data_IF_224517759857
#
_entry.id   IF_224517759857
#
_cell.length_a   1.000
_cell.length_b   1.000
_cell.length_c   1.000
_cell.angle_alpha   90.00
_cell.angle_beta   90.00
_cell.angle_gamma   90.00
#
_symmetry.space_group_name_H-M   'P 1'
#
loop_
_entity.id
_entity.type
_entity.pdbx_description
1 polymer ?
#
# COMPACT_ATOMS: atom_id res chain seq x y z
N UNK A 1 10.80 -60.22 6.46
CA UNK A 1 10.26 -58.97 6.01
C UNK A 1 10.95 -57.72 6.67
N UNK A 2 11.93 -57.22 6.29
CA UNK A 2 12.10 -56.13 7.33
C UNK A 2 11.48 -54.69 7.12
N UNK A 3 10.77 -53.88 8.21
CA UNK A 3 10.70 -52.82 8.04
C UNK A 3 11.78 -51.75 7.83
N UNK A 4 11.55 -51.06 6.83
CA UNK A 4 12.33 -50.04 6.54
C UNK A 4 11.91 -48.88 7.66
N UNK A 5 12.57 -48.20 8.45
CA UNK A 5 12.07 -46.96 8.97
C UNK A 5 12.60 -45.66 8.69
N UNK A 6 11.06 -45.15 8.76
CA UNK A 6 11.32 -44.31 7.82
C UNK A 6 12.48 -42.99 8.13
N UNK A 7 13.35 -42.93 6.97
CA UNK A 7 14.15 -41.65 6.95
C UNK A 7 13.42 -40.45 7.40
N UNK A 8 14.47 -40.42 8.59
CA UNK A 8 13.64 -39.05 9.49
C UNK A 8 14.94 -37.75 8.57
N UNK A 9 14.41 -37.33 7.76
CA UNK A 9 15.38 -36.39 6.77
C UNK A 9 15.09 -34.95 7.53
N UNK A 10 16.02 -34.94 8.77
CA UNK A 10 16.37 -33.67 9.68
C UNK A 10 16.60 -32.42 8.24
N UNK A 11 15.59 -31.75 8.08
CA UNK A 11 15.93 -30.44 6.87
C UNK A 11 16.26 -29.10 7.88
N UNK A 12 17.27 -28.90 8.07
CA UNK A 12 17.51 -27.37 8.25
C UNK A 12 16.50 -26.51 8.09
N UNK A 13 15.46 -25.85 8.95
CA UNK A 13 14.66 -24.80 8.60
C UNK A 13 15.40 -23.80 7.76
N UNK A 14 13.83 -23.37 6.22
CA UNK A 14 12.67 -23.47 7.37
C UNK A 14 11.64 -24.44 7.46
N UNK A 15 11.01 -24.48 8.21
CA UNK A 15 9.83 -25.26 8.21
C UNK A 15 8.66 -25.02 7.43
N UNK A 16 8.47 -25.82 6.28
CA UNK A 16 7.44 -25.71 5.21
C UNK A 16 6.42 -25.77 5.66
N UNK A 17 5.27 -25.12 6.47
CA UNK A 17 4.18 -25.05 7.28
C UNK A 17 3.01 -25.49 5.70
N UNK A 18 2.68 -27.20 6.07
CA UNK A 18 2.21 -27.89 5.13
C UNK A 18 0.75 -26.80 4.95
N UNK A 19 -0.06 -26.49 3.52
CA UNK A 19 -1.04 -25.50 3.68
C UNK A 19 -1.39 -24.19 3.40
N UNK A 20 -0.16 -23.26 3.67
CA UNK A 20 0.37 -21.77 3.00
C UNK A 20 0.28 -21.99 1.69
N UNK A 21 -0.52 -21.63 0.52
CA UNK A 21 -0.11 -21.26 -0.30
C UNK A 21 0.07 -20.13 -0.49
N UNK A 22 0.85 -19.46 -1.96
CA UNK A 22 0.88 -18.26 -1.84
C UNK A 22 -0.06 -17.57 -2.10
N UNK A 23 -0.68 -17.84 -3.40
CA UNK A 23 -2.01 -17.10 -3.43
C UNK A 23 -3.07 -16.85 -2.43
N UNK A 24 -3.33 -17.69 -1.79
CA UNK A 24 -4.23 -18.07 -0.57
C UNK A 24 -3.36 -16.75 -0.04
N UNK A 25 -2.40 -16.49 0.74
CA UNK A 25 -1.93 -15.75 1.36
C UNK A 25 -2.23 -13.72 1.08
N UNK A 26 -1.80 -13.82 -0.45
CA UNK A 26 -2.16 -12.91 -1.09
C UNK A 26 -3.58 -12.10 -0.70
N UNK A 27 -4.39 -13.52 -1.53
CA UNK A 27 -5.98 -13.28 -1.23
C UNK A 27 -6.20 -12.78 0.49
N UNK A 28 -5.84 -13.00 1.09
CA UNK A 28 -5.97 -12.96 2.91
C UNK A 28 -5.05 -11.61 3.09
N UNK A 29 -4.28 -11.47 2.59
CA UNK A 29 -4.29 -10.08 2.68
C UNK A 29 -5.12 -8.76 1.72
N UNK A 30 -5.69 -9.12 0.91
CA UNK A 30 -6.20 -8.53 0.43
C UNK A 30 -7.68 -8.36 0.72
N UNK A 31 -8.48 -9.72 1.60
CA UNK A 31 -9.40 -9.30 2.05
C UNK A 31 -9.41 -8.46 3.44
N UNK A 32 -7.84 -8.51 4.13
CA UNK A 32 -7.89 -7.74 5.09
C UNK A 32 -8.03 -6.32 5.04
N UNK A 33 -7.33 -5.97 3.78
CA UNK A 33 -7.68 -4.49 3.44
C UNK A 33 -8.71 -4.27 3.13
N UNK A 34 -10.00 -4.66 2.33
CA UNK A 34 -10.99 -4.55 1.90
C UNK A 34 -11.79 -3.83 2.92
N UNK A 35 -11.71 -3.62 4.72
CA UNK A 35 -12.38 -2.30 5.88
C UNK A 35 -12.13 -1.28 5.07
N UNK A 36 -10.45 -0.97 5.04
CA UNK A 36 -9.68 0.19 4.70
C UNK A 36 -10.15 1.10 3.54
N UNK A 37 -10.21 0.00 2.33
CA UNK A 37 -10.20 0.27 0.98
C UNK A 37 -12.18 0.58 0.91
N UNK A 38 -12.75 0.44 1.94
CA UNK A 38 -14.34 0.74 2.10
C UNK A 38 -14.79 2.02 2.51
N UNK A 39 -13.43 2.19 3.53
CA UNK A 39 -13.53 3.25 4.36
C UNK A 39 -12.75 4.37 3.77
N UNK A 40 -12.06 4.32 2.84
CA UNK A 40 -11.42 5.13 2.04
C UNK A 40 -12.35 5.55 0.36
N UNK A 41 -13.36 4.97 0.24
CA UNK A 41 -14.41 4.98 -0.45
C UNK A 41 -15.78 6.30 0.20
N UNK A 42 -15.78 5.99 1.49
CA UNK A 42 -16.79 6.90 2.24
C UNK A 42 -16.41 7.70 2.00
N UNK A 43 -14.76 8.00 2.89
CA UNK A 43 -14.55 9.60 2.68
C UNK A 43 -14.41 10.26 1.88
N UNK A 44 -13.45 9.45 0.78
CA UNK A 44 -13.18 10.37 -0.62
C UNK A 44 -13.95 10.04 -1.92
N UNK A 45 -15.20 9.09 -1.62
CA UNK A 45 -15.86 9.09 -2.83
C UNK A 45 -15.25 8.46 -4.17
N UNK A 46 -15.98 8.82 -4.95
CA UNK A 46 -15.59 8.29 -6.42
C UNK A 46 -14.19 8.01 -6.71
N UNK A 47 -13.67 9.33 -6.99
CA UNK A 47 -12.50 10.02 -6.77
C UNK A 47 -11.11 8.41 -6.15
N UNK A 48 -11.39 8.00 -4.86
CA UNK A 48 -11.07 7.26 -4.54
C UNK A 48 -11.35 5.96 -5.05
N UNK A 49 -12.36 5.83 -5.53
CA UNK A 49 -12.69 4.18 -6.35
C UNK A 49 -11.91 4.45 -7.73
N UNK A 50 -11.88 5.61 -8.43
CA UNK A 50 -11.35 5.25 -9.74
C UNK A 50 -9.66 6.05 -9.68
N UNK A 51 -9.18 6.15 -8.41
CA UNK A 51 -7.65 6.44 -8.44
C UNK A 51 -7.01 4.74 -7.88
N UNK A 52 -7.80 3.94 -7.05
CA UNK A 52 -7.58 2.72 -7.05
C UNK A 52 -7.84 1.89 -8.07
N UNK A 53 -8.96 1.68 -9.00
CA UNK A 53 -8.69 1.18 -10.07
C UNK A 53 -7.94 1.11 -11.05
N UNK A 54 -7.24 2.65 -11.40
CA UNK A 54 -6.61 2.91 -12.35
C UNK A 54 -5.09 2.51 -11.63
N UNK A 55 -5.08 2.20 -10.43
CA UNK A 55 -3.74 1.64 -10.14
C UNK A 55 -3.26 0.00 -10.36
N UNK A 56 -4.60 -0.41 -10.34
CA UNK A 56 -5.03 -1.99 -9.98
C UNK A 56 -4.80 -2.11 -11.70
N UNK A 57 -5.25 -1.31 -12.52
CA UNK A 57 -5.73 -1.48 -14.15
C UNK A 57 -4.04 -1.32 -14.64
N UNK A 58 -2.99 -0.52 -13.79
CA UNK A 58 -1.90 -0.07 -14.59
C UNK A 58 -0.85 -1.39 -14.19
N UNK A 59 -1.07 -1.87 -12.83
CA UNK A 59 -0.34 -2.65 -12.25
C UNK A 59 -0.71 -4.18 -13.10
N UNK A 60 -2.14 -4.76 -13.16
CA UNK A 60 -1.97 -5.47 -13.63
C UNK A 60 -1.98 -5.41 -15.50
N UNK A 61 -1.81 -4.53 -15.81
CA UNK A 61 -1.58 -4.18 -17.44
C UNK A 61 0.04 -4.67 -17.54
N UNK A 62 0.37 -4.01 -16.79
CA UNK A 62 2.16 -4.54 -16.83
C UNK A 62 2.57 -5.96 -16.75
N UNK A 63 1.51 -6.78 -15.92
CA UNK A 63 2.20 -8.01 -15.35
C UNK A 63 1.72 -8.73 -16.71
N UNK A 64 0.58 -8.25 -17.50
CA UNK A 64 -0.23 -8.84 -18.61
C UNK A 64 0.72 -8.85 -19.60
N UNK A 65 1.46 -7.79 -20.07
CA UNK A 65 1.99 -7.46 -21.05
C UNK A 65 3.93 -8.49 -20.92
N UNK A 66 4.31 -7.59 -19.75
CA UNK A 66 5.83 -7.68 -19.01
C UNK A 66 6.31 -9.44 -18.99
N UNK A 67 5.15 -9.88 -17.87
CA UNK A 67 5.40 -11.48 -17.84
C UNK A 67 5.54 -12.01 -18.80
N UNK A 68 6.63 -13.18 -18.36
CA UNK A 68 6.87 -14.73 -19.19
C UNK A 68 5.79 -15.23 -19.86
N UNK A 69 5.50 -15.69 -21.17
CA UNK A 69 4.25 -15.89 -21.78
C UNK A 69 3.82 -17.36 -20.76
N UNK A 70 5.15 -18.15 -20.12
CA UNK A 70 4.88 -19.42 -19.24
C UNK A 70 4.28 -18.95 -18.20
N UNK A 71 4.39 -17.91 -17.39
CA UNK A 71 4.03 -17.80 -15.97
C UNK A 71 2.85 -16.81 -15.97
N UNK A 72 2.69 -16.23 -17.21
CA UNK A 72 1.52 -15.03 -16.90
C UNK A 72 0.33 -15.37 -16.64
N UNK A 73 -0.03 -16.90 -16.81
CA UNK A 73 -1.38 -17.64 -15.98
C UNK A 73 -1.18 -17.41 -14.49
N UNK A 74 -0.08 -17.92 -14.07
CA UNK A 74 0.02 -18.38 -12.91
C UNK A 74 0.33 -17.10 -12.05
N UNK A 75 0.89 -16.08 -12.69
CA UNK A 75 1.21 -14.71 -12.12
C UNK A 75 -0.20 -13.86 -12.09
N UNK A 76 -1.00 -13.61 -12.75
CA UNK A 76 -2.39 -13.86 -12.63
C UNK A 76 -3.62 -14.25 -11.94
N UNK A 77 -3.22 -15.34 -11.73
CA UNK A 77 -3.77 -16.35 -10.39
C UNK A 77 -3.63 -15.79 -9.08
N UNK A 78 -3.10 -15.75 -9.01
CA UNK A 78 -1.70 -15.40 -7.53
C UNK A 78 -2.13 -13.95 -6.83
N UNK A 79 -2.47 -12.77 -8.01
CA UNK A 79 -3.83 -11.82 -7.69
C UNK A 79 -2.30 -10.80 -7.24
N UNK A 80 -1.49 -10.78 -7.31
CA UNK A 80 -0.31 -10.44 -7.18
C UNK A 80 -0.10 -9.10 -7.54
N UNK A 81 -0.41 -8.48 -8.90
CA UNK A 81 -0.66 -7.68 -9.54
C UNK A 81 -2.08 -6.58 -8.77
N UNK A 82 -2.88 -7.56 -8.30
CA UNK A 82 -4.19 -6.31 -7.89
C UNK A 82 -3.67 -6.40 -6.76
N UNK A 83 -2.98 -6.83 -5.69
CA UNK A 83 -2.57 -6.97 -4.42
C UNK A 83 -1.40 -4.85 -4.26
N UNK A 84 -0.27 -5.69 -5.35
CA UNK A 84 0.17 -4.07 -5.25
C UNK A 84 -0.42 -3.08 -5.61
N UNK A 85 -1.10 -3.21 -7.18
CA UNK A 85 -2.32 -2.09 -7.35
C UNK A 85 -2.90 -1.27 -6.13
N UNK A 86 -3.75 -1.91 -5.44
CA UNK A 86 -4.36 -2.14 -4.39
C UNK A 86 -3.54 -1.05 -3.20
N UNK A 87 -2.57 -1.74 -3.25
CA UNK A 87 -1.66 -1.62 -1.63
C UNK A 87 -1.21 0.38 -2.22
N UNK A 88 -1.06 0.26 -3.78
CA UNK A 88 0.03 1.17 -3.96
C UNK A 88 -0.80 2.76 -3.92
N UNK A 89 -2.62 2.32 -4.63
CA UNK A 89 -3.07 3.39 -4.40
C UNK A 89 -3.75 3.94 -3.39
N UNK A 90 -3.84 2.58 -1.87
CA UNK A 90 -3.59 3.13 -0.53
C UNK A 90 -3.09 4.09 -0.39
N UNK A 91 -1.74 4.08 -0.45
CA UNK A 91 -0.66 4.63 -0.02
C UNK A 91 -0.58 6.15 -0.81
N UNK A 92 -1.62 6.48 -1.67
CA UNK A 92 -1.44 7.96 -2.98
C UNK A 92 -2.69 8.95 -2.03
N UNK A 93 -2.42 10.21 -2.08
CA UNK A 93 -3.14 11.20 -1.93
C UNK A 93 -4.63 11.02 -3.20
N UNK A 94 -6.00 11.35 -2.47
CA UNK A 94 -7.11 10.92 -3.32
C UNK A 94 -7.27 12.15 -4.31
N UNK A 95 -6.55 13.27 -4.38
CA UNK A 95 -6.68 14.40 -5.54
C UNK A 95 -5.51 14.06 -6.89
N UNK A 96 -4.89 12.81 -6.44
CA UNK A 96 -3.90 12.60 -7.38
C UNK A 96 -4.13 12.08 -9.06
N UNK A 97 -4.13 12.73 -9.87
CA UNK A 97 -4.81 12.36 -11.60
C UNK A 97 -4.24 10.83 -11.75
N UNK A 98 -5.86 10.58 -12.37
CA UNK A 98 -5.61 8.97 -12.30
C UNK A 98 -4.66 8.44 -13.45
N UNK A 99 -3.87 9.16 -14.60
CA UNK A 99 -2.74 8.87 -15.31
C UNK A 99 -1.23 8.50 -14.03
N UNK A 100 -1.45 9.21 -13.36
CA UNK A 100 -0.37 8.86 -12.66
C UNK A 100 -0.84 7.87 -12.03
N UNK A 101 -1.56 7.43 -11.10
CA UNK A 101 -1.73 6.45 -10.79
C UNK A 101 -1.43 5.26 -11.27
N UNK A 102 -2.02 5.16 -12.75
CA UNK A 102 -1.82 4.15 -13.35
C UNK A 102 -0.16 3.68 -13.52
N UNK A 103 0.48 4.92 -14.44
CA UNK A 103 1.98 5.30 -14.45
C UNK A 103 2.51 4.07 -13.54
N UNK A 104 2.85 4.95 -11.45
CA UNK A 104 2.51 4.53 -10.59
C UNK A 104 2.72 2.60 -10.58
N UNK A 105 1.40 2.20 -11.02
CA UNK A 105 1.33 0.91 -10.93
C UNK A 105 1.76 0.28 -11.94
N UNK A 106 2.33 0.49 -13.30
CA UNK A 106 2.96 0.11 -14.33
C UNK A 106 4.70 0.07 -13.79
N UNK A 107 4.68 1.12 -13.12
CA UNK A 107 6.68 0.94 -12.58
C UNK A 107 6.55 -0.01 -11.73
N UNK A 108 5.14 -0.01 -10.47
CA UNK A 108 5.58 -0.48 -9.52
C UNK A 108 5.71 -2.51 -10.06
N UNK A 109 4.97 -2.83 -10.64
CA UNK A 109 5.56 -4.19 -11.42
C UNK A 109 6.41 -4.46 -12.15
N UNK A 110 6.46 -3.20 -13.04
CA UNK A 110 7.36 -3.50 -13.96
C UNK A 110 8.75 -3.50 -13.40
N UNK A 111 9.34 -2.77 -12.62
CA UNK A 111 10.80 -2.35 -11.90
C UNK A 111 10.82 -2.92 -10.60
N UNK A 112 9.19 -3.37 -9.97
CA UNK A 112 9.07 -3.67 -8.73
C UNK A 112 9.36 -5.34 -8.46
N UNK A 113 9.18 -6.06 -9.72
CA UNK A 113 8.58 -7.71 -9.51
C UNK A 113 9.58 -8.19 -10.67
N UNK A 114 8.99 -7.61 -12.26
CA UNK A 114 9.63 -8.40 -13.63
C UNK A 114 10.93 -8.23 -14.06
N UNK A 115 11.52 -7.24 -13.42
CA UNK A 115 12.91 -6.93 -13.53
C UNK A 115 13.79 -8.21 -12.64
N UNK A 116 13.24 -8.36 -11.66
CA UNK A 116 14.15 -8.90 -10.65
C UNK A 116 14.00 -10.82 -10.73
N UNK A 117 13.04 -10.84 -11.91
CA UNK A 117 12.81 -12.63 -12.32
C UNK A 117 11.74 -13.09 -11.87
N UNK A 118 10.41 -11.87 -11.08
CA UNK A 118 9.25 -12.78 -10.70
C UNK A 118 8.79 -12.42 -9.01
N UNK A 119 7.93 -13.29 -8.45
CA UNK A 119 7.67 -13.52 -7.13
C UNK A 119 8.78 -14.08 -6.29
N UNK A 120 9.34 -13.80 -5.48
CA UNK A 120 10.03 -13.97 -4.27
C UNK A 120 11.62 -13.86 -4.55
N UNK A 121 11.55 -13.07 -5.80
CA UNK A 121 12.81 -12.52 -6.11
C UNK A 121 13.00 -11.17 -5.92
N UNK A 122 12.01 -10.23 -5.53
CA UNK A 122 12.27 -8.86 -5.32
C UNK A 122 12.79 -8.21 -4.04
N UNK A 123 13.62 -7.24 -4.47
CA UNK A 123 14.39 -6.81 -3.59
C UNK A 123 13.65 -5.56 -2.82
N UNK A 124 12.73 -5.09 -3.36
CA UNK A 124 11.71 -4.09 -2.75
C UNK A 124 10.21 -4.47 -2.66
N UNK A 125 9.63 -3.90 -1.70
CA UNK A 125 8.28 -4.08 -1.98
C UNK A 125 7.92 -3.30 -3.44
N UNK A 126 6.93 -4.10 -4.56
CA UNK A 126 6.75 -3.05 -5.46
C UNK A 126 6.10 -1.77 -5.60
N UNK A 127 4.65 -2.15 -4.45
CA UNK A 127 4.30 -0.75 -4.30
C UNK A 127 4.83 0.26 -3.66
N UNK A 128 5.67 0.31 -2.79
CA UNK A 128 6.31 1.52 -2.19
C UNK A 128 7.31 1.68 -3.27
N UNK A 129 8.09 0.86 -4.40
CA UNK A 129 8.81 1.56 -5.51
C UNK A 129 8.39 2.15 -6.19
N UNK A 130 6.81 1.82 -6.64
CA UNK A 130 6.12 2.68 -7.56
C UNK A 130 5.48 3.99 -7.12
N UNK A 131 4.96 4.10 -5.33
CA UNK A 131 4.71 5.48 -4.90
C UNK A 131 6.43 5.62 -5.16
N UNK A 132 7.84 5.67 -4.76
CA UNK A 132 9.10 6.18 -4.09
C UNK A 132 8.94 7.17 -5.72
N UNK A 133 8.47 5.98 -6.84
CA UNK A 133 8.79 6.88 -8.02
C UNK A 133 8.13 7.92 -8.54
N UNK A 134 6.53 7.79 -8.33
CA UNK A 134 5.98 8.79 -8.37
C UNK A 134 6.70 10.02 -7.10
N UNK A 135 6.93 9.96 -6.33
CA UNK A 135 7.12 10.86 -5.34
C UNK A 135 8.33 11.40 -6.57
N UNK A 136 9.22 11.21 -6.81
CA UNK A 136 10.42 11.66 -7.19
C UNK A 136 10.28 12.11 -8.27
N UNK A 137 9.16 11.71 -8.69
CA UNK A 137 8.97 12.47 -10.62
C UNK A 137 7.55 13.76 -10.33
N UNK A 138 6.85 12.91 -9.57
CA UNK A 138 5.57 14.19 -9.31
C UNK A 138 5.48 14.73 -8.01
N UNK A 139 6.44 15.24 -7.16
CA UNK A 139 6.55 15.69 -5.88
C UNK A 139 5.17 16.38 -5.38
N UNK A 140 5.00 17.41 -6.18
CA UNK A 140 3.92 18.62 -6.08
C UNK A 140 2.85 18.19 -5.94
N UNK A 141 2.37 16.54 -6.99
CA UNK A 141 0.77 15.84 -6.89
C UNK A 141 0.60 15.06 -5.81
N UNK A 142 2.22 14.59 -5.18
CA UNK A 142 2.12 13.48 -4.59
C UNK A 142 2.14 14.56 -2.79
N UNK A 143 2.48 15.57 -2.73
CA UNK A 143 2.76 15.84 -1.06
C UNK A 143 1.31 17.06 -0.85
N UNK A 144 0.54 16.89 -2.26
CA UNK A 144 -0.92 17.76 -2.16
C UNK A 144 -1.88 16.95 -1.42
N UNK A 145 -2.35 17.46 0.01
CA UNK A 145 -3.01 16.31 0.70
C UNK A 145 -4.76 17.23 0.46
N UNK A 146 -5.83 16.22 0.42
CA UNK A 146 -7.06 16.71 0.21
C UNK A 146 -7.72 16.11 1.73
N UNK A 147 -8.61 17.20 2.16
CA UNK A 147 -9.64 17.00 3.38
C UNK A 147 -10.21 15.92 3.26
N UNK A 148 -10.59 15.25 4.15
CA UNK A 148 -11.63 13.69 4.27
C UNK A 148 -12.84 13.89 4.37
N UNK A 149 -13.52 15.34 4.33
CA UNK A 149 -14.83 15.43 4.44
C UNK A 149 -14.59 16.63 3.16
N UNK A 150 -15.13 15.79 2.23
CA UNK A 150 -15.43 16.36 0.32
C UNK A 150 -16.94 17.31 0.51
N UNK A 151 -16.39 18.68 0.15
CA UNK A 151 -18.29 19.40 0.46
C UNK A 151 -19.06 18.80 -0.48
N UNK A 152 -18.69 18.51 -1.27
CA UNK A 152 -19.43 17.60 -2.62
C UNK A 152 -20.35 16.05 -2.79
N UNK A 153 -20.11 14.66 -1.57
CA UNK A 153 -21.10 14.06 -1.72
C UNK A 153 -20.25 13.09 -1.96
N UNK A 154 -20.68 11.67 -2.22
CA UNK A 154 -19.96 10.35 -2.30
C UNK A 154 -19.43 10.76 -3.99
N UNK A 155 -20.41 11.57 -4.69
CA UNK A 155 -20.30 11.23 -6.14
C UNK A 155 -19.34 12.50 -6.90
N UNK A 156 -18.69 13.34 -5.86
CA UNK A 156 -18.01 14.42 -6.20
C UNK A 156 -16.30 13.54 -6.82
N UNK A 157 -16.43 14.42 -7.68
CA UNK A 157 -14.78 14.41 -8.44
C UNK A 157 -13.88 14.91 -7.77
N UNK A 158 -13.01 15.11 -7.42
CA UNK A 158 -11.84 16.58 -7.34
C UNK A 158 -11.16 16.69 -8.77
N UNK A 159 -11.38 17.83 -9.07
CA UNK A 159 -11.20 18.53 -10.44
C UNK A 159 -10.07 18.54 -11.09
N UNK A 160 -8.50 17.84 -9.79
CA UNK A 160 -7.68 17.28 -10.37
C UNK A 160 -7.14 15.69 -10.59
N UNK A 161 -8.12 15.16 -10.36
CA UNK A 161 -8.45 13.76 -10.49
C UNK A 161 -8.27 13.12 -12.13
N UNK A 162 -8.69 14.10 -12.93
CA UNK A 162 -9.34 13.61 -14.49
C UNK A 162 -8.55 14.80 -15.16
N UNK A 163 -7.33 15.48 -14.62
CA UNK A 163 -6.63 16.28 -15.65
C UNK A 163 -5.65 15.02 -16.33
N UNK A 164 -5.54 15.52 -17.45
CA UNK A 164 -4.28 14.91 -18.57
C UNK A 164 -3.19 15.27 -18.33
N UNK A 165 -2.55 14.26 -18.96
CA UNK A 165 -1.03 14.51 -19.06
C UNK A 165 -0.63 15.77 -19.94
N UNK A 166 0.39 16.69 -19.58
CA UNK A 166 0.41 17.79 -19.82
C UNK A 166 -0.15 19.36 -19.61
N UNK A 167 -1.41 18.63 -19.26
CA UNK A 167 -2.35 19.98 -18.56
C UNK A 167 -2.08 20.46 -17.27
N UNK A 168 -2.10 21.76 -17.33
CA UNK A 168 -2.06 22.39 -16.12
C UNK A 168 -3.35 22.20 -14.54
N UNK A 169 -3.33 21.25 -13.87
CA UNK A 169 -3.88 20.96 -12.68
C UNK A 169 -4.48 22.67 -11.90
N UNK A 170 -5.58 22.89 -12.15
CA UNK A 170 -6.10 24.19 -11.32
C UNK A 170 -5.68 23.62 -9.83
N UNK A 171 -4.59 22.94 -9.44
CA UNK A 171 -4.33 23.15 -8.07
C UNK A 171 -4.95 24.20 -7.04
N UNK A 172 -5.97 24.70 -6.94
CA UNK A 172 -6.11 26.26 -5.94
C UNK A 172 -5.97 24.66 -5.02
N UNK A 173 -4.91 25.36 -4.13
CA UNK A 173 -4.12 24.46 -3.03
C UNK A 173 -5.00 24.77 -1.79
N UNK A 174 -6.16 23.97 -1.78
CA UNK A 174 -6.49 23.59 -0.43
C UNK A 174 -5.76 22.06 -0.22
N UNK A 175 -4.59 22.22 0.44
CA UNK A 175 -3.34 21.24 0.65
C UNK A 175 -3.48 21.16 2.01
N UNK A 176 -4.41 20.38 2.83
CA UNK A 176 -5.00 20.21 4.31
C UNK A 176 -3.61 19.65 4.88
N UNK A 177 -3.29 20.01 6.25
CA UNK A 177 -1.88 19.75 6.55
C UNK A 177 -2.81 18.21 7.15
N UNK A 178 -1.25 17.38 7.10
CA UNK A 178 -1.57 15.96 7.58
C UNK A 178 -1.51 16.38 9.23
N UNK A 179 -2.36 15.24 9.91
CA UNK A 179 -2.04 15.59 11.67
C UNK A 179 -0.48 15.31 12.08
N UNK A 180 0.56 14.45 11.37
CA UNK A 180 2.23 14.75 11.93
C UNK A 180 2.38 15.78 11.01
N UNK A 181 1.88 16.80 10.14
CA UNK A 181 2.21 17.86 9.88
C UNK A 181 2.09 19.08 10.61
N UNK A 182 0.67 19.22 11.08
CA UNK A 182 0.28 19.93 11.91
C UNK A 182 0.79 19.92 13.01
N UNK A 183 1.10 18.88 14.05
CA UNK A 183 1.72 18.81 15.06
C UNK A 183 3.67 19.22 14.80
N UNK A 184 3.89 18.54 13.80
CA UNK A 184 5.57 19.16 13.69
C UNK A 184 5.79 20.84 13.44
N UNK A 185 4.67 21.61 12.27
CA UNK A 185 5.10 22.91 11.90
C UNK A 185 3.87 23.54 13.28
N UNK A 186 3.08 23.67 14.07
CA UNK A 186 2.28 24.05 14.56
C UNK A 186 1.72 23.82 15.30
N UNK A 187 2.39 22.29 15.63
CA UNK A 187 2.40 22.21 17.52
C UNK A 187 0.98 21.87 18.10
N UNK A 188 0.02 22.01 16.65
CA UNK A 188 -1.65 21.31 17.20
C UNK A 188 -1.31 19.98 17.11
N UNK A 189 -1.89 19.15 18.38
CA UNK A 189 -2.47 17.75 18.34
C UNK A 189 -3.70 17.46 17.51
N UNK A 190 -3.94 17.43 16.81
CA UNK A 190 -5.30 16.50 16.44
C UNK A 190 -6.39 15.99 17.05
N UNK A 191 -7.16 16.00 17.65
CA UNK A 191 -8.19 15.66 18.53
C UNK A 191 -7.83 13.44 18.37
N UNK A 192 -7.59 12.75 19.55
CA UNK A 192 -7.53 11.01 19.18
C UNK A 192 -8.72 10.55 18.33
N UNK A 193 -9.66 11.09 18.76
CA UNK A 193 -10.93 10.47 18.28
C UNK A 193 -11.04 10.68 16.53
N UNK A 194 -10.99 11.95 15.98
CA UNK A 194 -10.45 11.94 14.40
C UNK A 194 -9.58 11.53 13.67
N UNK A 195 -8.20 11.11 14.43
CA UNK A 195 -7.24 10.55 14.27
C UNK A 195 -8.03 8.65 13.78
N UNK A 196 -8.91 8.27 14.72
CA UNK A 196 -9.33 6.72 15.04
C UNK A 196 -10.46 6.79 14.36
N UNK A 197 -11.04 7.97 14.33
CA UNK A 197 -12.06 7.47 13.14
C UNK A 197 -12.34 7.83 11.41
N UNK A 198 -10.60 8.29 11.10
CA UNK A 198 -10.08 8.70 9.94
C UNK A 198 -10.87 10.11 9.46
N UNK A 199 -11.12 10.57 10.12
CA UNK A 199 -11.68 12.53 9.45
C UNK A 199 -10.43 13.26 9.37
N UNK A 200 -9.10 13.13 8.99
CA UNK A 200 -8.26 13.66 9.11
C UNK A 200 -7.29 13.51 7.32
N UNK A 201 -7.19 14.66 7.20
CA UNK A 201 -6.33 14.42 5.65
C UNK A 201 -5.00 13.91 5.41
N UNK A 202 -4.87 13.22 4.69
CA UNK A 202 -3.71 11.89 4.13
C UNK A 202 -4.30 10.97 3.08
N UNK A 203 -3.46 10.00 2.96
CA UNK A 203 -3.32 8.90 1.91
C UNK A 203 -4.81 8.52 2.08
N UNK A 204 -4.91 7.67 1.19
CA UNK A 204 -6.16 6.95 0.99
C UNK A 204 -6.45 5.78 2.19
N UNK A 205 -5.11 5.11 2.32
CA UNK A 205 -5.41 3.84 3.41
C UNK A 205 -5.34 4.30 4.74
N UNK A 206 -4.72 5.49 5.15
CA UNK A 206 -4.27 6.19 6.54
C UNK A 206 -5.73 7.04 7.05
N UNK A 207 -6.66 6.43 6.16
CA UNK A 207 -8.24 6.89 6.84
C UNK A 207 -8.51 6.80 8.04
N UNK A 208 -8.71 5.05 8.29
CA UNK A 208 -8.96 4.68 10.22
C UNK A 208 -8.30 3.91 10.72
N UNK A 209 -7.70 4.17 11.99
CA UNK A 209 -5.94 3.36 12.38
C UNK A 209 -7.01 2.20 12.92
N UNK A 210 -8.07 2.17 12.87
CA UNK A 210 -8.86 1.12 13.69
C UNK A 210 -9.39 -0.16 12.81
N UNK A 211 -9.80 0.49 11.54
CA UNK A 211 -9.87 -0.14 10.20
C UNK A 211 -8.51 -1.16 9.83
N UNK A 212 -7.81 -0.64 9.95
CA UNK A 212 -6.41 -1.07 10.17
C UNK A 212 -5.78 -1.95 10.93
N UNK A 213 -6.29 -1.81 12.22
CA UNK A 213 -5.89 -2.69 13.63
C UNK A 213 -6.61 -4.34 13.15
N UNK A 214 -7.96 -3.95 13.14
CA UNK A 214 -8.88 -5.35 12.43
C UNK A 214 -8.50 -6.13 11.42
N UNK A 215 -8.18 -5.40 10.45
CA UNK A 215 -7.07 -5.83 9.09
C UNK A 215 -6.08 -6.80 9.59
N UNK A 216 -5.47 -6.05 10.54
CA UNK A 216 -3.81 -6.98 11.09
C UNK A 216 -4.10 -7.82 12.16
N UNK A 217 -5.68 -8.21 12.78
CA UNK A 217 -5.63 -9.07 13.70
C UNK A 217 -6.64 -9.87 12.88
N UNK A 218 -7.55 -9.94 11.98
CA UNK A 218 -7.67 -10.70 11.20
C UNK A 218 -6.40 -11.94 10.22
N UNK A 219 -5.32 -11.10 9.98
CA UNK A 219 -3.90 -11.89 9.51
C UNK A 219 -3.62 -12.51 10.49
N UNK A 220 -3.48 -11.95 11.79
CA UNK A 220 -3.06 -12.73 12.96
C UNK A 220 -3.97 -14.30 12.97
N UNK A 221 -4.81 -13.83 13.06
CA UNK A 221 -5.95 -15.01 13.16
C UNK A 221 -5.99 -16.12 11.98
N UNK A 222 -5.58 -15.47 10.66
CA UNK A 222 -5.55 -16.74 9.37
C UNK A 222 -3.88 -17.39 9.84
N UNK A 223 -3.10 -16.76 10.54
CA UNK A 223 -1.82 -17.01 10.94
C UNK A 223 -0.96 -16.96 9.71
N UNK A 224 -1.14 -15.79 8.84
CA UNK A 224 -0.56 -15.41 7.86
C UNK A 224 0.63 -14.00 8.46
N UNK A 225 0.80 -13.71 9.79
CA UNK A 225 1.62 -13.00 10.44
C UNK A 225 1.89 -13.42 11.48
N UNK A 226 3.26 -13.96 11.35
CA UNK A 226 4.12 -14.26 12.97
C UNK A 226 4.14 -13.42 13.69
N UNK A 227 3.70 -13.49 15.28
CA UNK A 227 4.27 -12.05 16.08
C UNK A 227 5.53 -11.77 16.46
N UNK A 228 6.45 -12.74 16.49
CA UNK A 228 7.82 -12.89 16.74
C UNK A 228 8.35 -11.93 15.52
N UNK A 229 8.18 -12.17 14.42
CA UNK A 229 8.35 -11.24 12.82
C UNK A 229 8.24 -9.76 13.41
N UNK A 230 6.94 -9.49 13.37
CA UNK A 230 6.29 -8.10 13.63
C UNK A 230 6.99 -7.68 14.62
N UNK A 231 7.16 -8.36 16.11
CA UNK A 231 8.27 -7.62 17.26
C UNK A 231 9.24 -7.20 16.73
N UNK A 232 10.18 -8.25 16.10
CA UNK A 232 11.66 -8.02 15.36
C UNK A 232 11.74 -6.82 14.78
N UNK A 233 10.52 -6.83 13.17
CA UNK A 233 10.81 -5.07 12.46
C UNK A 233 10.50 -4.19 13.47
N UNK A 234 9.58 -4.12 14.48
CA UNK A 234 9.28 -2.93 15.21
C UNK A 234 10.33 -2.19 16.17
N UNK A 235 10.93 -3.22 16.53
CA UNK A 235 12.14 -3.32 17.24
C UNK A 235 13.56 -2.33 16.06
N UNK A 236 13.92 -2.67 15.23
CA UNK A 236 14.47 -2.29 14.39
C UNK A 236 14.37 -1.28 13.80
N UNK A 237 13.17 -1.13 13.83
CA UNK A 237 12.44 0.97 13.22
C UNK A 237 12.64 1.45 14.06
N UNK A 238 11.83 0.80 15.68
CA UNK A 238 12.63 1.99 16.48
C UNK A 238 13.99 2.25 17.19
N UNK A 239 14.34 1.38 17.05
CA UNK A 239 15.65 1.62 17.40
C UNK A 239 16.83 2.86 16.08
N UNK A 240 16.85 2.46 15.06
CA UNK A 240 17.10 3.81 14.16
C UNK A 240 16.10 4.63 13.81
N UNK A 241 14.96 4.74 14.62
CA UNK A 241 14.51 6.00 14.61
C UNK A 241 14.48 6.77 15.94
N UNK A 242 15.02 6.22 17.04
CA UNK A 242 16.00 6.66 18.48
C UNK A 242 17.54 7.30 17.89
N UNK A 243 18.13 6.65 17.57
CA UNK A 243 19.44 6.90 16.64
C UNK A 243 19.00 8.51 16.07
N UNK A 244 18.43 8.34 14.98
CA UNK A 244 18.41 9.68 14.14
C UNK A 244 18.11 10.70 15.14
N UNK A 245 16.65 10.18 15.94
CA UNK A 245 16.17 11.35 16.83
C UNK A 245 17.41 12.54 17.94
N UNK A 246 18.20 11.21 18.78
CA UNK A 246 19.38 11.43 19.43
C UNK A 246 20.77 12.30 18.57
N UNK A 247 20.71 11.51 17.21
CA UNK A 247 21.54 12.72 16.21
C UNK A 247 21.84 13.54 15.92
N UNK A 248 20.23 14.16 15.60
CA UNK A 248 19.43 15.55 15.28
C UNK A 248 19.56 16.47 16.51
N UNK A 249 19.50 15.89 17.66
CA UNK A 249 19.61 16.44 18.59
C UNK A 249 20.92 16.95 19.32
N UNK A 250 22.06 16.15 19.07
CA UNK A 250 23.56 16.36 19.41
C UNK A 250 24.00 17.47 18.38
N UNK A 251 22.89 17.74 17.43
CA UNK A 251 24.33 18.90 16.09
C UNK A 251 23.81 20.12 16.59
#
# INVERSE_FOLDING_TARGET
MKKQDPDLLLFHAPLLRQGMTTPRAMRDVIYALLPATAAALWFFGLSAALLLVSCIAGAVLAEMVFANRAERGQSLRDATGVLTGLLLGLTLPPGLPLWMGFLGGVVAISLGKIIWGGLGHNLFNPALLGRAFLLATFPIAMTTWVPATGEGGFFSVYDGSLTLPFMQSSFDAMSSATPLGMMKFQQEVTPLMDLVFGRTGGSLGETSGLLLILGGIYLYLRRDLDSVSYTHLRAHETERLISYAVFCLKS
#
